data_IF_890716363111
#
_entry.id   IF_890716363111
#
_cell.length_a   1.000
_cell.length_b   1.000
_cell.length_c   1.000
_cell.angle_alpha   90.00
_cell.angle_beta   90.00
_cell.angle_gamma   90.00
#
_symmetry.space_group_name_H-M   'P 1'
#
loop_
_entity.id
_entity.type
_entity.pdbx_description
1 polymer ?
#
# COMPACT_ATOMS: atom_id res chain seq x y z
N UNK A 1 -26.41 -5.38 -13.55
CA UNK A 1 -26.14 -5.03 -12.27
C UNK A 1 -24.55 -4.39 -12.89
N UNK A 2 -24.21 -2.91 -12.35
CA UNK A 2 -23.14 -2.48 -12.32
C UNK A 2 -21.65 -2.76 -12.60
N UNK A 3 -20.99 -3.28 -13.58
CA UNK A 3 -19.49 -3.66 -13.31
C UNK A 3 -18.32 -3.44 -12.55
N UNK A 4 -18.40 -4.45 -11.20
CA UNK A 4 -17.90 -4.33 -10.30
C UNK A 4 -16.10 -4.36 -10.78
N UNK A 5 -15.62 -2.68 -11.01
CA UNK A 5 -14.35 -2.76 -10.99
C UNK A 5 -13.43 -3.08 -10.01
N UNK A 6 -12.39 -4.05 -10.09
CA UNK A 6 -11.42 -4.47 -9.40
C UNK A 6 -10.61 -3.83 -8.05
N UNK A 7 -11.46 -2.81 -7.50
CA UNK A 7 -10.65 -2.48 -6.47
C UNK A 7 -10.38 -3.36 -5.13
N UNK A 8 -9.68 -3.50 -4.73
CA UNK A 8 -9.05 -4.17 -3.70
C UNK A 8 -9.75 -3.70 -2.48
N UNK A 9 -10.56 -4.12 -1.73
CA UNK A 9 -10.72 -3.31 -0.53
C UNK A 9 -9.74 -3.55 1.08
N UNK A 10 -9.23 -2.49 1.69
CA UNK A 10 -8.23 -2.55 2.72
C UNK A 10 -8.90 -3.36 3.64
N UNK A 11 -8.42 -4.42 3.92
CA UNK A 11 -8.75 -5.24 5.04
C UNK A 11 -8.33 -4.22 6.38
N UNK A 12 -7.46 -3.66 6.82
CA UNK A 12 -6.76 -3.04 8.15
C UNK A 12 -8.15 -1.89 8.35
N UNK A 13 -8.32 -1.38 7.31
CA UNK A 13 -9.48 -0.46 7.56
C UNK A 13 -10.70 0.12 7.53
N UNK A 14 -11.18 -1.75 7.20
CA UNK A 14 -12.24 -2.19 7.25
C UNK A 14 -13.23 -1.86 6.17
N UNK A 15 -12.19 -1.79 4.94
CA UNK A 15 -13.12 -0.87 3.38
C UNK A 15 -13.21 0.21 3.51
N UNK A 16 -12.60 1.14 4.37
CA UNK A 16 -12.76 2.57 3.79
C UNK A 16 -11.71 2.99 3.29
N UNK A 17 -10.56 2.43 2.44
CA UNK A 17 -9.66 2.77 1.49
C UNK A 17 -9.66 1.59 0.89
N UNK A 18 -9.03 1.48 -0.44
CA UNK A 18 -8.33 1.03 -1.86
C UNK A 18 -7.13 0.41 -1.35
N UNK A 19 -6.27 -0.97 -1.78
CA UNK A 19 -5.51 -1.12 -1.81
C UNK A 19 -4.83 -1.13 -3.07
N UNK A 20 -3.90 -0.45 -3.56
CA UNK A 20 -2.95 -0.26 -4.71
C UNK A 20 -1.71 -0.73 -4.95
N UNK A 21 -1.31 -0.88 -6.03
CA UNK A 21 0.35 -1.38 -6.02
C UNK A 21 0.46 -0.04 -6.33
N UNK A 22 1.81 0.22 -5.74
CA UNK A 22 2.62 0.97 -6.36
C UNK A 22 4.34 0.55 -6.36
N UNK A 23 5.29 1.51 -6.94
CA UNK A 23 6.64 1.28 -7.14
C UNK A 23 7.45 2.54 -6.43
N UNK A 24 7.72 2.26 -5.39
CA UNK A 24 8.76 3.64 -4.91
C UNK A 24 10.20 3.78 -5.85
N UNK A 25 9.89 5.15 -5.77
CA UNK A 25 10.85 5.74 -6.94
C UNK A 25 12.28 5.73 -6.32
N UNK A 26 12.74 5.62 -5.22
CA UNK A 26 14.18 5.61 -4.71
C UNK A 26 14.43 4.23 -4.84
N UNK A 27 14.03 2.82 -4.71
CA UNK A 27 14.01 2.00 -4.74
C UNK A 27 13.80 0.99 -5.93
N UNK A 28 12.97 1.32 -6.69
CA UNK A 28 12.20 1.09 -7.92
C UNK A 28 11.43 -0.46 -7.13
N UNK A 29 11.21 -0.67 -5.74
CA UNK A 29 10.47 -1.82 -5.34
C UNK A 29 9.07 -1.43 -5.22
N UNK A 30 8.28 -2.83 -5.94
CA UNK A 30 6.59 -2.65 -5.75
C UNK A 30 6.12 -2.88 -4.08
N UNK A 31 5.21 -2.13 -3.84
CA UNK A 31 5.08 -2.64 -2.33
C UNK A 31 2.78 -2.62 -3.12
N UNK A 32 2.35 -2.87 -2.39
CA UNK A 32 0.76 -3.10 -2.17
C UNK A 32 0.58 -1.64 -0.48
N UNK A 33 -0.19 -0.48 -1.26
CA UNK A 33 0.13 0.25 -0.43
C UNK A 33 -2.43 0.89 -0.22
N UNK A 34 -2.47 0.91 1.08
CA UNK A 34 -4.07 1.37 1.15
C UNK A 34 -3.51 3.04 0.87
N UNK A 35 -4.39 3.80 0.03
CA UNK A 35 -5.19 4.83 0.36
C UNK A 35 -5.44 5.98 1.24
N UNK A 36 -5.97 5.24 2.32
CA UNK A 36 -6.44 5.84 3.37
C UNK A 36 -5.46 5.73 4.61
N UNK A 37 -5.05 4.52 4.95
CA UNK A 37 -4.24 4.30 6.35
C UNK A 37 -2.78 3.88 5.90
N UNK A 38 -1.93 3.74 4.84
CA UNK A 38 -0.99 4.21 4.80
C UNK A 38 -0.24 2.45 5.05
N UNK A 39 -1.12 1.49 4.86
CA UNK A 39 -1.01 0.14 5.48
C UNK A 39 -0.04 -0.39 4.15
N UNK A 40 0.86 -0.39 4.21
CA UNK A 40 1.96 -1.34 3.49
C UNK A 40 2.20 -3.04 3.43
N UNK A 41 2.53 -3.79 2.46
CA UNK A 41 2.21 -5.30 1.86
C UNK A 41 2.99 -5.45 1.02
N UNK A 42 3.64 -6.72 0.55
CA UNK A 42 4.74 -7.13 0.21
C UNK A 42 3.77 -7.07 -1.29
N UNK A 43 4.21 -6.73 -2.78
CA UNK A 43 3.40 -7.14 -3.80
C UNK A 43 2.41 -8.65 -4.34
N UNK A 44 3.66 -9.97 -3.64
CA UNK A 44 2.39 -10.86 -3.64
C UNK A 44 2.19 -11.69 -1.99
N UNK A 45 2.18 -10.61 -1.46
CA UNK A 45 1.31 -11.30 -0.06
C UNK A 45 0.19 -11.45 0.40
N UNK A 46 -0.52 -11.97 1.09
CA UNK A 46 -1.86 -12.24 1.18
C UNK A 46 -2.13 -10.31 1.62
N UNK A 47 -3.07 -9.73 1.73
CA UNK A 47 -3.81 -8.38 2.43
C UNK A 47 -3.91 -9.01 3.71
N UNK A 48 -3.60 -9.70 4.91
CA UNK A 48 -3.58 -9.67 6.14
C UNK A 48 -3.61 -8.69 6.70
N UNK A 49 -5.01 -8.52 7.69
CA UNK A 49 -4.71 -7.38 8.82
C UNK A 49 -3.86 -7.75 9.63
N UNK A 50 -3.29 -8.61 10.18
CA UNK A 50 -2.36 -9.16 10.91
C UNK A 50 -0.76 -8.66 10.84
N UNK A 51 -0.54 -9.28 9.21
CA UNK A 51 0.62 -8.75 8.70
C UNK A 51 0.71 -7.64 7.57
N UNK A 52 0.92 -6.41 8.14
CA UNK A 52 1.46 -4.84 7.52
C UNK A 52 2.36 -4.26 8.26
N UNK A 53 2.75 -2.91 8.03
CA UNK A 53 3.27 -2.26 8.40
C UNK A 53 2.94 -0.58 7.53
N UNK A 54 3.43 0.30 8.36
CA UNK A 54 2.71 1.63 8.33
C UNK A 54 3.65 1.88 7.17
N UNK A 55 3.39 2.66 5.40
CA UNK A 55 4.41 3.17 4.86
C UNK A 55 5.46 4.16 5.93
N UNK A 56 5.27 5.43 6.74
CA UNK A 56 5.99 5.82 7.35
C UNK A 56 7.08 4.91 7.61
N UNK A 57 6.70 4.21 8.34
CA UNK A 57 7.93 3.37 9.36
C UNK A 57 8.31 2.18 8.46
N UNK A 58 7.74 2.07 7.10
CA UNK A 58 8.71 1.12 6.50
C UNK A 58 9.44 1.67 5.55
N UNK A 59 9.31 2.97 5.02
CA UNK A 59 10.57 3.86 4.05
C UNK A 59 11.62 4.36 5.21
N UNK A 60 11.34 4.04 6.23
CA UNK A 60 12.14 4.80 7.58
C UNK A 60 13.30 4.04 7.98
N UNK A 61 12.74 2.64 8.05
CA UNK A 61 13.33 1.69 8.27
C UNK A 61 14.62 1.81 6.84
N UNK A 62 14.31 2.05 6.10
CA UNK A 62 15.35 2.12 4.45
C UNK A 62 15.82 3.15 4.65
N UNK A 63 15.99 4.48 5.62
CA UNK A 63 16.39 5.42 5.63
C UNK A 63 15.80 6.62 4.61
N UNK A 64 14.59 6.97 4.10
CA UNK A 64 13.77 7.38 3.55
C UNK A 64 12.60 7.85 4.05
N UNK A 65 12.41 9.08 3.19
CA UNK A 65 10.78 9.79 3.71
C UNK A 65 9.62 9.33 3.65
N UNK A 66 8.65 9.06 4.50
CA UNK A 66 7.70 7.95 4.42
C UNK A 66 6.44 8.98 3.56
N UNK A 67 6.86 9.74 2.23
CA UNK A 67 5.80 10.66 1.77
C UNK A 67 5.90 9.91 0.97
N UNK A 68 4.09 10.64 0.43
CA UNK A 68 3.21 9.91 -0.57
C UNK A 68 4.51 9.97 -2.09
N UNK A 69 4.75 11.60 -2.07
CA UNK A 69 5.93 11.53 -3.33
C UNK A 69 6.73 10.41 -3.89
N UNK A 70 7.00 9.62 -2.86
CA UNK A 70 7.86 8.86 -2.73
C UNK A 70 7.51 7.50 -3.53
N UNK A 71 6.09 7.35 -3.86
CA UNK A 71 5.75 6.39 -4.75
C UNK A 71 4.99 6.77 -6.16
N UNK A 72 4.83 5.74 -7.02
CA UNK A 72 4.08 6.36 -8.48
C UNK A 72 3.04 4.96 -8.20
N UNK A 73 1.88 5.44 -8.44
CA UNK A 73 0.82 4.36 -8.42
C UNK A 73 0.74 3.27 -9.99
N UNK A 74 0.69 2.04 -10.02
CA UNK A 74 0.70 0.98 -11.45
C UNK A 74 -0.81 1.13 -11.99
#
# INVERSE_FOLDING_TARGET
MSNMSDAVPCPRCHGQGVVLTAKIVRTQELIRICDECDAVWPPDADLDVRRFVDFGTYMERQGFPGLWDEIVEL
#
